data_IF_290224894973
#
_entry.id   IF_290224894973
#
_cell.length_a   1.000
_cell.length_b   1.000
_cell.length_c   1.000
_cell.angle_alpha   90.00
_cell.angle_beta   90.00
_cell.angle_gamma   90.00
#
_symmetry.space_group_name_H-M   'P 1'
#
loop_
_entity.id
_entity.type
_entity.pdbx_description
1 polymer ?
#
# COMPACT_ATOMS: atom_id res chain seq x y z
N UNK A 1 -42.56 19.21 -39.61
CA UNK A 1 -42.61 19.06 -38.25
C UNK A 1 -41.92 18.10 -37.90
N UNK A 2 -42.25 16.84 -38.13
CA UNK A 2 -41.62 15.34 -37.54
C UNK A 2 -40.38 15.13 -37.33
N UNK A 3 -39.23 15.73 -38.71
CA UNK A 3 -37.92 15.42 -38.64
C UNK A 3 -36.83 16.09 -37.59
N UNK A 4 -37.64 17.25 -36.95
CA UNK A 4 -36.27 18.41 -36.56
C UNK A 4 -36.71 17.05 -34.78
N UNK A 5 -38.37 17.16 -34.69
CA UNK A 5 -38.31 15.83 -33.19
C UNK A 5 -37.73 14.68 -33.46
N UNK A 6 -37.83 14.44 -34.47
CA UNK A 6 -36.63 12.86 -34.61
C UNK A 6 -35.24 13.40 -34.31
N UNK A 7 -34.61 14.23 -34.99
CA UNK A 7 -33.25 14.73 -34.72
C UNK A 7 -32.78 15.00 -32.97
N UNK A 8 -34.15 15.62 -32.37
CA UNK A 8 -33.75 15.98 -31.18
C UNK A 8 -33.71 15.11 -30.13
N UNK A 9 -35.02 14.08 -30.37
CA UNK A 9 -35.37 12.99 -29.57
C UNK A 9 -33.87 11.82 -29.76
N UNK A 10 -33.16 11.47 -31.21
CA UNK A 10 -31.91 10.70 -31.46
C UNK A 10 -30.61 11.52 -30.80
N UNK A 11 -30.89 13.00 -30.37
CA UNK A 11 -29.54 13.87 -29.87
C UNK A 11 -29.66 13.49 -28.01
N UNK A 12 -31.04 13.33 -27.84
CA UNK A 12 -31.17 12.98 -25.98
C UNK A 12 -30.54 12.28 -25.60
N UNK A 13 -31.16 10.80 -26.64
CA UNK A 13 -31.00 9.46 -26.68
C UNK A 13 -29.06 9.21 -26.27
N UNK A 14 -28.22 9.62 -27.45
CA UNK A 14 -26.70 9.50 -27.44
C UNK A 14 -26.69 10.53 -26.51
N UNK A 15 -26.77 11.52 -25.39
CA UNK A 15 -26.37 12.48 -25.00
C UNK A 15 -26.38 11.37 -23.46
N UNK A 16 -27.60 10.83 -23.07
CA UNK A 16 -27.93 10.18 -22.14
C UNK A 16 -26.96 8.78 -21.74
N UNK A 17 -26.95 8.17 -23.47
CA UNK A 17 -25.91 6.87 -23.40
C UNK A 17 -24.49 7.12 -23.32
N UNK A 18 -23.49 8.76 -23.63
CA UNK A 18 -22.67 9.17 -23.13
C UNK A 18 -22.66 9.22 -21.60
N UNK A 19 -23.49 9.61 -21.17
CA UNK A 19 -22.82 10.12 -19.48
C UNK A 19 -22.87 8.87 -18.94
N UNK A 20 -24.23 8.27 -19.43
CA UNK A 20 -24.04 6.46 -18.82
C UNK A 20 -22.68 5.49 -18.82
N UNK A 21 -22.51 6.03 -20.00
CA UNK A 21 -21.23 4.93 -20.53
C UNK A 21 -19.97 6.39 -19.27
N UNK A 22 -20.22 7.26 -19.17
CA UNK A 22 -18.99 8.25 -18.71
C UNK A 22 -19.02 7.72 -17.07
N UNK A 23 -20.37 7.59 -16.33
CA UNK A 23 -20.26 6.21 -14.85
C UNK A 23 -19.89 5.55 -15.41
N UNK A 24 -19.59 4.58 -15.82
CA UNK A 24 -19.13 3.38 -16.24
C UNK A 24 -17.33 3.35 -16.43
N UNK A 25 -16.69 4.75 -16.51
CA UNK A 25 -15.18 4.86 -16.75
C UNK A 25 -14.76 5.00 -15.33
N UNK A 26 -15.75 6.37 -14.81
CA UNK A 26 -14.92 6.53 -13.56
C UNK A 26 -14.60 5.95 -12.48
N UNK A 27 -15.04 4.70 -12.21
CA UNK A 27 -14.62 3.60 -11.81
C UNK A 27 -13.68 2.49 -11.65
N UNK A 28 -13.25 2.57 -13.30
CA UNK A 28 -11.86 2.13 -13.60
C UNK A 28 -10.35 3.50 -13.05
N UNK A 29 -10.91 4.59 -12.70
CA UNK A 29 -9.58 5.41 -11.99
C UNK A 29 -9.41 5.15 -10.29
N UNK A 30 -8.62 4.51 -10.48
CA UNK A 30 -7.93 4.00 -9.01
C UNK A 30 -7.65 5.24 -8.27
N UNK A 31 -8.78 5.52 -7.20
CA UNK A 31 -8.10 6.61 -6.43
C UNK A 31 -7.09 6.52 -5.70
N UNK A 32 -5.55 7.00 -6.52
CA UNK A 32 -4.55 6.92 -5.82
C UNK A 32 -3.94 7.65 -4.25
N UNK A 33 -4.55 7.36 -3.23
CA UNK A 33 -4.58 7.12 -1.75
C UNK A 33 -3.24 6.67 -1.41
N UNK A 34 -2.25 6.93 -2.19
CA UNK A 34 -0.60 6.34 -1.56
C UNK A 34 -0.96 6.41 -0.07
N UNK A 35 -0.91 6.19 1.07
CA UNK A 35 -0.93 6.65 2.69
C UNK A 35 0.60 7.22 2.40
N UNK A 36 0.82 8.52 2.79
CA UNK A 36 1.60 8.84 2.65
C UNK A 36 2.16 9.10 4.60
N UNK A 37 1.79 7.66 5.36
CA UNK A 37 1.90 7.90 6.76
C UNK A 37 2.31 6.07 7.29
N UNK A 38 2.90 5.93 7.99
CA UNK A 38 3.06 4.21 8.78
C UNK A 38 2.25 3.64 8.55
N UNK A 39 2.40 2.91 7.83
CA UNK A 39 1.68 1.31 7.26
C UNK A 39 0.75 1.25 8.41
N UNK A 40 1.17 1.29 9.60
CA UNK A 40 0.10 0.93 10.74
C UNK A 40 0.12 2.57 11.73
N UNK A 41 -1.68 2.94 11.47
CA UNK A 41 -1.98 4.17 12.47
C UNK A 41 -0.96 3.51 14.25
N UNK A 42 -0.40 4.81 15.04
CA UNK A 42 -0.31 4.24 16.20
C UNK A 42 -1.60 3.98 17.05
N UNK A 43 -3.28 4.32 16.65
CA UNK A 43 -4.55 3.36 17.42
C UNK A 43 -4.10 2.12 17.17
N UNK A 44 -4.31 1.60 15.70
CA UNK A 44 -4.28 0.12 15.34
C UNK A 44 -2.93 -0.67 15.97
N UNK A 45 -1.56 -0.20 16.18
CA UNK A 45 -0.29 -0.90 16.91
C UNK A 45 -0.76 -0.05 18.58
N UNK A 46 -1.87 0.26 18.97
CA UNK A 46 -2.14 0.18 20.25
C UNK A 46 -3.45 -0.31 20.73
N UNK A 47 -3.93 -0.99 19.88
CA UNK A 47 -5.07 -2.12 19.81
C UNK A 47 -4.21 -3.80 19.10
N UNK A 48 -3.11 -3.31 19.31
CA UNK A 48 -2.83 -5.24 18.91
C UNK A 48 -2.69 -5.72 17.28
N UNK A 49 -4.13 -4.74 16.80
CA UNK A 49 -4.25 -5.09 15.65
C UNK A 49 -3.52 -5.60 14.34
N UNK A 50 -2.84 -6.47 13.95
CA UNK A 50 -2.13 -6.87 12.79
C UNK A 50 -2.14 -7.02 11.93
N UNK A 51 -1.76 -6.85 10.50
CA UNK A 51 -2.14 -7.50 9.28
C UNK A 51 -1.68 -9.36 9.08
N UNK A 52 -1.83 -10.07 9.33
CA UNK A 52 -1.49 -11.21 9.47
C UNK A 52 -0.97 -11.63 7.50
N UNK A 53 0.27 -12.04 7.97
CA UNK A 53 0.88 -13.03 6.06
C UNK A 53 1.74 -14.16 6.00
N UNK A 54 0.92 -14.49 4.96
CA UNK A 54 1.47 -15.89 4.88
C UNK A 54 2.95 -15.88 3.55
N UNK A 55 3.90 -16.13 3.75
CA UNK A 55 4.71 -15.81 2.77
C UNK A 55 5.07 -17.33 2.13
N UNK A 56 5.01 -17.45 0.48
CA UNK A 56 5.08 -18.39 -0.02
C UNK A 56 6.04 -18.36 -1.32
N UNK A 57 7.30 -18.78 -1.46
CA UNK A 57 8.24 -18.66 -1.93
C UNK A 57 7.53 -19.08 -3.33
N UNK A 58 7.06 -18.84 -4.60
CA UNK A 58 7.17 -19.55 -5.94
C UNK A 58 7.98 -19.05 -7.33
N UNK A 59 9.22 -18.43 -6.64
CA UNK A 59 10.09 -18.23 -7.44
C UNK A 59 11.52 -19.80 -7.32
N UNK A 60 10.96 -20.16 -6.24
CA UNK A 60 12.22 -21.74 -6.61
C UNK A 60 13.74 -21.22 -6.02
N UNK A 61 13.77 -19.91 -5.50
CA UNK A 61 14.56 -18.99 -5.17
C UNK A 61 15.37 -19.28 -3.39
N UNK A 62 16.25 -20.08 -2.99
CA UNK A 62 16.34 -20.58 -1.55
C UNK A 62 16.68 -19.29 -0.74
N UNK A 63 16.10 -19.71 0.12
CA UNK A 63 16.21 -18.24 1.33
C UNK A 63 15.21 -17.15 1.19
N UNK A 64 14.10 -17.11 -0.38
CA UNK A 64 13.74 -15.76 -0.23
C UNK A 64 12.68 -15.26 0.38
N UNK A 65 11.57 -16.64 1.05
CA UNK A 65 10.46 -16.54 1.58
C UNK A 65 11.52 -15.60 3.05
N UNK A 66 12.38 -16.58 3.72
CA UNK A 66 13.11 -15.97 5.04
C UNK A 66 13.05 -14.57 4.36
N UNK A 67 13.70 -14.49 3.46
CA UNK A 67 14.24 -12.49 3.44
C UNK A 67 12.96 -11.85 3.84
N UNK A 68 12.03 -11.95 3.00
CA UNK A 68 10.57 -11.19 2.96
C UNK A 68 9.63 -11.20 4.09
N UNK A 69 9.55 -12.29 4.78
CA UNK A 69 9.43 -12.82 6.38
C UNK A 69 9.76 -11.34 7.37
N UNK A 70 11.22 -11.39 6.82
CA UNK A 70 12.83 -10.70 7.67
C UNK A 70 12.52 -9.39 7.75
N UNK A 71 11.82 -9.07 6.63
CA UNK A 71 11.51 -7.70 6.04
C UNK A 71 10.29 -7.16 6.50
N UNK A 72 8.97 -7.81 6.81
CA UNK A 72 7.74 -7.58 6.71
C UNK A 72 7.55 -7.19 8.13
N UNK A 73 8.10 -8.52 9.08
CA UNK A 73 8.39 -8.08 10.50
C UNK A 73 8.74 -6.90 10.80
N UNK A 74 10.02 -6.64 10.48
CA UNK A 74 10.66 -5.21 10.69
C UNK A 74 9.58 -3.88 10.28
N UNK A 75 8.70 -4.33 9.06
CA UNK A 75 7.39 -3.31 9.26
C UNK A 75 6.34 -3.69 9.63
N UNK A 76 6.66 -4.37 11.35
CA UNK A 76 5.52 -4.45 11.78
C UNK A 76 4.35 -5.35 11.34
N UNK A 77 4.11 -6.24 10.16
CA UNK A 77 3.26 -7.18 9.95
C UNK A 77 3.23 -8.44 11.21
N UNK A 78 2.75 -8.74 10.86
CA UNK A 78 2.59 -10.63 11.64
C UNK A 78 2.77 -11.52 10.45
N UNK A 79 3.97 -11.57 10.46
CA UNK A 79 4.02 -13.26 9.78
C UNK A 79 3.75 -13.98 10.28
N UNK A 80 2.59 -14.74 10.11
CA UNK A 80 2.28 -16.13 10.48
C UNK A 80 2.52 -17.37 9.90
N UNK A 81 3.15 -17.30 8.53
CA UNK A 81 3.40 -18.16 7.62
C UNK A 81 4.44 -18.07 6.76
N UNK A 82 5.79 -18.87 6.70
CA UNK A 82 6.73 -18.84 5.62
C UNK A 82 6.76 -20.55 4.64
N UNK A 83 7.05 -20.66 3.75
CA UNK A 83 7.49 -21.65 3.02
C UNK A 83 7.19 -21.71 1.74
N UNK A 84 7.42 -22.70 1.20
CA UNK A 84 6.74 -22.55 -0.77
C UNK A 84 6.03 -22.53 -1.31
N UNK A 85 5.52 -22.33 -2.25
CA UNK A 85 4.41 -22.83 -2.92
C UNK A 85 4.25 -24.21 -3.36
N UNK A 86 3.18 -24.64 -3.78
CA UNK A 86 2.96 -25.75 -4.60
C UNK A 86 3.57 -25.99 -6.06
N UNK A 87 4.18 -25.28 -6.37
CA UNK A 87 4.57 -25.10 -7.60
C UNK A 87 5.49 -23.83 -7.42
N UNK A 88 7.31 -23.35 -8.15
CA UNK A 88 8.06 -23.10 -8.78
C UNK A 88 8.45 -21.85 -9.96
N UNK A 89 7.22 -21.76 -10.42
CA UNK A 89 6.73 -21.55 -11.77
C UNK A 89 6.96 -19.74 -12.25
N UNK A 90 6.86 -19.52 -11.09
CA UNK A 90 6.29 -17.87 -10.96
C UNK A 90 7.95 -16.62 -11.66
N UNK A 91 7.80 -16.50 -12.15
CA UNK A 91 9.02 -15.38 -12.19
C UNK A 91 8.07 -13.88 -11.39
N UNK A 92 7.42 -13.57 -11.94
CA UNK A 92 6.40 -12.37 -10.81
C UNK A 92 5.95 -12.53 -9.67
N UNK A 93 5.87 -11.46 -8.90
CA UNK A 93 5.15 -11.36 -7.73
C UNK A 93 4.23 -11.39 -7.37
N UNK A 94 2.74 -11.76 -6.13
CA UNK A 94 1.78 -11.00 -6.26
C UNK A 94 1.26 -11.35 -4.70
N UNK A 95 0.91 -10.48 -4.19
CA UNK A 95 0.27 -9.84 -3.24
C UNK A 95 -1.45 -10.12 -3.28
N UNK A 96 -1.87 -11.17 -2.40
CA UNK A 96 -3.14 -11.77 -2.88
C UNK A 96 -3.96 -10.96 -1.11
N UNK A 97 -5.04 -10.81 -1.78
CA UNK A 97 -6.07 -10.04 -0.25
C UNK A 97 -6.96 -11.36 -0.31
N UNK A 98 -7.12 -12.19 1.08
CA UNK A 98 -7.85 -13.43 1.57
C UNK A 98 -9.10 -12.96 2.60
N UNK A 99 -9.56 -11.53 2.67
CA UNK A 99 -10.29 -11.47 3.74
C UNK A 99 -11.60 -10.05 3.31
N UNK A 100 -11.09 -9.61 1.81
CA UNK A 100 -12.31 -8.93 0.91
C UNK A 100 -11.54 -7.29 1.46
N UNK A 101 -10.16 -7.49 2.43
CA UNK A 101 -9.70 -6.36 2.23
C UNK A 101 -8.11 -5.99 1.72
N UNK A 102 -8.68 -5.60 0.16
CA UNK A 102 -7.58 -5.43 -0.57
C UNK A 102 -6.54 -4.11 -0.07
N UNK A 103 -6.90 -3.16 1.07
CA UNK A 103 -6.57 -2.23 1.90
C UNK A 103 -5.13 -2.81 2.19
N UNK A 104 -5.22 -3.58 3.32
CA UNK A 104 -3.93 -4.46 3.60
C UNK A 104 -3.55 -5.13 2.62
N UNK A 105 -3.66 -5.80 1.52
CA UNK A 105 -2.56 -6.35 0.72
C UNK A 105 -1.97 -5.04 -0.03
N UNK A 106 -2.34 -4.29 0.02
CA UNK A 106 -2.04 -3.23 -0.58
C UNK A 106 -0.52 -2.55 -0.12
N UNK A 107 -0.94 -2.45 0.88
CA UNK A 107 0.20 -1.84 2.32
C UNK A 107 1.59 -3.26 2.38
N UNK A 108 1.08 -4.29 2.15
CA UNK A 108 2.31 -5.31 1.79
C UNK A 108 2.61 -4.73 0.77
N UNK A 109 2.23 -5.05 -0.20
CA UNK A 109 2.93 -5.20 -1.68
C UNK A 109 3.96 -3.70 -1.44
N UNK A 110 3.22 -2.38 -0.75
CA UNK A 110 4.03 -1.35 -1.42
C UNK A 110 5.23 -1.73 -0.41
N UNK A 111 5.47 -1.86 0.54
CA UNK A 111 6.53 -2.43 1.77
C UNK A 111 7.35 -3.60 0.78
N UNK A 112 6.93 -4.30 0.24
CA UNK A 112 7.71 -5.56 -0.68
C UNK A 112 7.78 -5.09 -2.31
N UNK A 113 7.18 -4.18 -2.16
CA UNK A 113 7.71 -3.26 -3.55
C UNK A 113 7.26 -4.19 -4.79
N UNK A 114 6.27 -4.60 -4.66
CA UNK A 114 5.32 -5.68 -5.46
C UNK A 114 4.04 -5.29 -6.18
N UNK A 115 4.16 -4.61 -7.43
CA UNK A 115 2.91 -3.74 -8.00
C UNK A 115 2.11 -4.67 -7.90
N UNK A 116 1.54 -5.89 -8.16
CA UNK A 116 0.66 -6.87 -8.22
C UNK A 116 -0.13 -7.46 -7.37
N UNK A 117 -1.51 -6.83 -7.04
CA UNK A 117 -2.36 -7.48 -5.94
C UNK A 117 -3.93 -7.92 -6.42
N UNK A 118 -3.92 -8.78 -6.04
CA UNK A 118 -5.13 -9.70 -6.30
C UNK A 118 -6.03 -9.45 -5.17
N UNK A 119 -7.24 -10.14 -5.37
CA UNK A 119 -8.31 -10.61 -4.30
C UNK A 119 -9.00 -11.62 -4.17
N UNK A 120 -8.68 -12.51 -3.30
CA UNK A 120 -9.24 -14.01 -3.93
C UNK A 120 -9.70 -14.32 -2.26
N UNK A 121 -10.12 -14.45 -1.98
CA UNK A 121 -10.99 -14.03 -0.20
C UNK A 121 -11.05 -16.32 0.00
N UNK A 122 -10.46 -16.33 0.51
CA UNK A 122 -11.03 -17.57 1.62
C UNK A 122 -10.37 -17.52 2.99
N UNK A 123 -11.55 -17.41 3.90
CA UNK A 123 -11.88 -17.27 4.81
C UNK A 123 -10.77 -18.69 6.06
N UNK A 124 -10.83 -19.64 5.42
CA UNK A 124 -10.23 -20.63 5.85
C UNK A 124 -8.94 -20.84 6.23
N UNK A 125 -8.25 -19.87 5.26
CA UNK A 125 -6.74 -19.93 5.69
C UNK A 125 -6.11 -19.04 6.83
N UNK A 126 -7.23 -18.59 7.24
CA UNK A 126 -7.14 -17.68 8.47
C UNK A 126 -6.08 -16.63 8.69
N UNK A 127 -5.76 -15.90 7.28
CA UNK A 127 -4.28 -14.81 7.31
C UNK A 127 -4.84 -13.89 6.29
N UNK A 128 -4.83 -12.77 6.74
CA UNK A 128 -5.55 -12.01 5.75
C UNK A 128 -4.96 -11.17 4.41
N UNK A 129 -3.55 -11.73 4.33
CA UNK A 129 -2.80 -11.74 2.57
C UNK A 129 -1.66 -13.31 2.84
N UNK A 130 -1.96 -13.57 1.67
CA UNK A 130 -1.26 -14.15 1.04
C UNK A 130 -0.27 -13.38 0.01
N UNK A 131 1.71 -13.61 0.07
CA UNK A 131 2.42 -13.35 -0.81
C UNK A 131 2.66 -14.59 -1.07
N UNK A 132 3.06 -14.55 -2.68
CA UNK A 132 3.69 -15.32 -3.83
C UNK A 132 4.72 -14.47 -4.12
N UNK A 133 5.88 -15.03 -3.98
CA UNK A 133 7.07 -14.24 -4.56
C UNK A 133 7.90 -14.99 -5.68
N UNK A 134 7.74 -14.76 -6.61
CA UNK A 134 8.32 -15.26 -8.07
C UNK A 134 9.81 -14.85 -7.75
N UNK A 135 10.45 -15.32 -9.12
CA UNK A 135 11.99 -15.52 -9.24
C UNK A 135 12.52 -13.78 -9.27
N UNK A 136 11.77 -13.58 -9.41
CA UNK A 136 12.53 -11.86 -10.16
C UNK A 136 12.20 -10.87 -9.06
N UNK A 137 11.56 -10.97 -7.87
CA UNK A 137 11.24 -10.68 -6.52
C UNK A 137 13.39 -10.38 -5.95
N UNK A 138 13.14 -9.20 -5.48
CA UNK A 138 14.80 -8.04 -4.87
C UNK A 138 13.74 -7.70 -4.20
N UNK A 139 14.61 -7.91 -2.58
CA UNK A 139 14.49 -6.51 -1.14
C UNK A 139 14.44 -5.68 -1.58
N UNK A 140 13.46 -4.88 -1.23
CA UNK A 140 13.70 -2.98 -1.34
C UNK A 140 14.52 -2.58 -0.67
N UNK A 141 15.24 -1.94 -1.34
CA UNK A 141 16.28 -0.85 -0.74
C UNK A 141 15.55 -0.45 0.24
N UNK A 142 16.19 -0.45 1.80
CA UNK A 142 15.47 -0.06 2.88
C UNK A 142 14.65 1.67 2.47
N UNK A 143 13.66 2.09 2.98
CA UNK A 143 13.23 3.50 2.67
C UNK A 143 14.22 4.34 3.51
N UNK A 144 14.75 5.40 2.36
CA UNK A 144 15.83 6.28 3.00
C UNK A 144 14.60 7.09 4.37
N UNK A 145 15.78 7.58 4.93
CA UNK A 145 14.93 7.73 6.27
C UNK A 145 14.63 8.71 5.98
N UNK A 146 13.02 9.39 6.13
CA UNK A 146 12.82 10.88 5.50
C UNK A 146 13.06 11.53 5.83
N UNK A 147 13.95 12.75 5.52
CA UNK A 147 15.19 14.03 6.06
C UNK A 147 14.40 13.94 6.91
N UNK A 148 14.91 13.65 8.20
CA UNK A 148 14.94 14.33 9.47
C UNK A 148 15.87 15.41 9.71
N UNK A 149 15.55 16.47 9.40
CA UNK A 149 16.49 17.64 9.12
C UNK A 149 17.93 16.84 10.04
N UNK A 150 19.08 17.33 9.24
CA UNK A 150 20.32 16.80 9.27
C UNK A 150 20.59 17.36 10.76
N UNK A 151 21.42 16.55 11.57
CA UNK A 151 21.73 16.71 12.94
C UNK A 151 22.40 17.69 13.48
N UNK A 152 23.82 18.22 12.56
CA UNK A 152 23.97 19.47 12.70
C UNK A 152 22.78 20.76 12.88
N UNK A 153 22.03 20.63 12.20
CA UNK A 153 21.04 21.94 12.10
C UNK A 153 19.83 22.04 13.27
N UNK A 154 19.87 20.96 14.11
CA UNK A 154 19.01 20.66 14.96
C UNK A 154 19.43 21.40 16.39
N UNK A 155 20.86 20.87 16.33
CA UNK A 155 21.88 22.01 17.59
C UNK A 155 22.24 23.51 17.02
N UNK A 156 22.15 23.92 16.28
CA UNK A 156 22.28 25.22 15.98
C UNK A 156 20.47 25.44 16.02
N UNK A 157 19.60 25.17 15.59
CA UNK A 157 18.30 25.86 16.29
C UNK A 157 17.81 25.77 17.53
N UNK A 158 17.96 24.75 18.28
CA UNK A 158 18.09 24.34 19.78
C UNK A 158 19.18 25.77 20.77
N UNK A 159 19.98 26.75 20.14
CA UNK A 159 20.43 27.54 20.60
C UNK A 159 19.90 28.71 20.09
N UNK A 160 19.57 28.91 19.16
CA UNK A 160 18.93 29.92 18.26
C UNK A 160 17.46 30.34 19.45
N UNK A 161 16.61 29.31 19.86
CA UNK A 161 15.83 28.69 20.29
C UNK A 161 16.16 29.12 21.53
N UNK A 162 17.26 29.14 22.19
CA UNK A 162 17.35 29.07 23.23
C UNK A 162 17.94 30.75 23.82
N UNK A 163 18.46 31.70 22.92
CA UNK A 163 18.56 32.82 22.81
C UNK A 163 17.54 33.55 22.94
N UNK A 164 16.54 33.22 21.50
CA UNK A 164 15.25 33.42 21.85
C UNK A 164 14.40 33.47 23.08
N UNK A 165 14.49 32.27 23.49
CA UNK A 165 13.53 32.71 24.58
C UNK A 165 14.01 33.11 25.95
N UNK A 166 15.64 33.42 26.70
CA UNK A 166 16.00 33.91 26.74
C UNK A 166 15.92 35.61 27.00
N UNK A 167 15.95 36.15 25.84
CA UNK A 167 15.82 37.61 25.02
C UNK A 167 15.11 38.05 25.59
N UNK A 168 13.39 37.15 25.81
CA UNK A 168 12.33 37.98 25.57
C UNK A 168 11.41 38.01 27.43
N UNK A 169 12.97 38.18 28.29
CA UNK A 169 12.37 38.56 29.70
C UNK A 169 12.95 39.59 30.46
N UNK A 170 13.42 40.46 29.33
CA UNK A 170 14.19 41.61 29.68
C UNK A 170 13.66 42.88 29.13
N UNK A 171 12.74 43.21 28.41
CA UNK A 171 12.03 44.41 28.28
C UNK A 171 10.18 44.52 29.19
N UNK A 172 10.42 45.69 29.86
CA UNK A 172 9.07 45.71 30.73
C UNK A 172 9.86 47.42 31.20
#
# INVERSE_FOLDING_TARGET
MGRFLRAAILGLVALGVILLLGSSVLQWIPEATAPEGPVFSPAQRALGVRITVDVRNAGGIDGMARAATDYLRGAGFDVVGLGNAGTFDQETSVVIDRVGNRGAAARVAEVLGIDSVASDPDPNLFVDVTVRLGAAWTMPKEPEPVNVMPEPERVGLMERLRGFLAGRRGEG
#
